data_IF_820845978581
#
_entry.id   IF_820845978581
#
_cell.length_a   1.000
_cell.length_b   1.000
_cell.length_c   1.000
_cell.angle_alpha   90.00
_cell.angle_beta   90.00
_cell.angle_gamma   90.00
#
_symmetry.space_group_name_H-M   'P 1'
#
loop_
_entity.id
_entity.type
_entity.pdbx_description
1 polymer ?
#
# COMPACT_ATOMS: atom_id res chain seq x y z
N UNK A 1 11.33 -8.84 -7.10
CA UNK A 1 10.09 -9.59 -6.45
C UNK A 1 9.43 -10.09 -7.93
N UNK A 2 8.91 -11.48 -7.67
CA UNK A 2 8.51 -12.08 -8.48
C UNK A 2 6.87 -12.51 -7.94
N UNK A 3 5.78 -11.94 -8.55
CA UNK A 3 4.33 -11.99 -7.98
C UNK A 3 3.34 -12.50 -8.86
N UNK A 4 2.47 -13.51 -8.72
CA UNK A 4 1.22 -13.59 -9.62
C UNK A 4 0.39 -12.46 -9.96
N UNK A 5 0.14 -11.18 -8.56
CA UNK A 5 -0.76 -10.17 -9.03
C UNK A 5 -0.29 -9.47 -10.04
N UNK A 6 -1.06 -9.30 -11.05
CA UNK A 6 -1.03 -8.03 -12.05
C UNK A 6 -0.47 -6.86 -11.89
N UNK A 7 -1.05 -6.08 -10.56
CA UNK A 7 -0.65 -4.65 -10.46
C UNK A 7 0.01 -4.66 -9.29
N UNK A 8 1.08 -3.84 -9.75
CA UNK A 8 2.27 -3.69 -8.92
C UNK A 8 2.90 -2.31 -9.25
N UNK A 9 2.22 -0.93 -7.96
CA UNK A 9 2.78 -0.17 -8.24
C UNK A 9 3.40 0.56 -7.23
N UNK A 10 4.90 1.14 -7.73
CA UNK A 10 5.55 1.35 -7.40
C UNK A 10 5.39 3.45 -6.63
N UNK A 11 5.70 3.28 -5.45
CA UNK A 11 5.74 4.73 -5.15
C UNK A 11 6.07 5.08 -3.89
N UNK A 12 6.03 5.73 -2.79
CA UNK A 12 6.88 6.39 -1.63
C UNK A 12 5.37 6.20 -0.10
N UNK A 13 6.64 5.89 0.89
CA UNK A 13 5.00 5.53 1.67
C UNK A 13 5.13 6.83 2.36
N UNK A 14 3.60 7.30 1.87
CA UNK A 14 3.45 8.87 2.68
C UNK A 14 2.53 9.06 4.00
N UNK A 15 2.00 7.94 4.71
CA UNK A 15 1.96 7.83 5.95
C UNK A 15 1.84 6.62 6.43
N UNK A 16 2.07 6.48 7.90
CA UNK A 16 2.02 5.32 8.91
C UNK A 16 0.63 5.37 9.81
N UNK A 17 -0.13 5.09 10.13
CA UNK A 17 -0.84 5.06 11.11
C UNK A 17 -1.11 3.85 11.60
N UNK A 18 -0.58 3.35 13.11
CA UNK A 18 -1.14 2.35 13.53
C UNK A 18 -2.36 2.13 14.55
N UNK A 19 -3.13 0.90 14.67
CA UNK A 19 -4.05 0.85 15.52
C UNK A 19 -4.25 0.40 16.57
N UNK A 20 -4.98 0.06 16.92
CA UNK A 20 -4.96 -1.51 18.03
C UNK A 20 -4.59 -2.41 17.52
N UNK A 21 -4.78 -3.65 16.70
CA UNK A 21 -3.83 -4.42 15.54
C UNK A 21 -3.97 -4.40 14.34
N UNK A 22 -4.04 -3.14 13.53
CA UNK A 22 -4.32 -3.02 12.42
C UNK A 22 -3.69 -1.48 12.05
N UNK A 23 -3.26 -1.07 11.21
CA UNK A 23 -3.01 -0.03 10.69
C UNK A 23 -3.11 0.84 9.18
N UNK A 24 -3.31 1.30 9.23
CA UNK A 24 -3.59 2.23 7.63
C UNK A 24 -2.22 2.74 7.35
N UNK A 25 -1.35 2.15 6.06
CA UNK A 25 -0.35 2.55 5.13
C UNK A 25 -0.83 3.42 3.64
N UNK A 26 -0.32 4.62 3.91
CA UNK A 26 -0.62 5.40 2.37
C UNK A 26 0.90 5.08 1.38
N UNK A 27 0.69 5.04 0.52
CA UNK A 27 1.38 4.69 -0.94
C UNK A 27 1.18 5.55 -1.64
N UNK A 28 1.81 7.04 -2.09
CA UNK A 28 2.10 8.41 -2.98
C UNK A 28 2.42 7.14 -4.57
N UNK A 29 1.68 7.16 -5.45
CA UNK A 29 2.27 6.49 -6.74
C UNK A 29 2.36 7.90 -8.07
N UNK A 30 2.70 8.62 -7.50
CA UNK A 30 2.94 10.12 -7.98
C UNK A 30 1.31 10.84 -8.56
N UNK A 31 1.31 11.92 -8.94
CA UNK A 31 0.16 12.13 -9.56
C UNK A 31 -1.25 12.98 -8.45
N UNK A 32 -0.51 13.13 -7.47
CA UNK A 32 -1.52 12.63 -6.45
C UNK A 32 -2.45 11.83 -5.85
N UNK A 33 -2.57 10.71 -6.78
CA UNK A 33 -2.71 9.76 -6.25
C UNK A 33 -2.13 8.73 -5.13
N UNK A 34 -3.16 8.10 -4.10
CA UNK A 34 -2.50 7.94 -2.85
C UNK A 34 -3.43 6.61 -3.00
N UNK A 35 -2.73 5.27 -2.98
CA UNK A 35 -2.91 4.36 -2.55
C UNK A 35 -3.12 3.79 -0.52
N UNK A 36 -4.48 3.28 -0.32
CA UNK A 36 -4.59 3.06 0.84
C UNK A 36 -3.96 1.62 1.48
N UNK A 37 -3.62 1.20 2.13
CA UNK A 37 -3.58 -0.21 2.17
C UNK A 37 -3.76 -0.58 4.24
N UNK A 38 -4.31 -1.49 4.39
CA UNK A 38 -4.80 -1.90 5.58
C UNK A 38 -4.09 -3.05 5.84
N UNK A 39 -3.15 -3.14 6.93
CA UNK A 39 -2.39 -4.37 7.08
C UNK A 39 -2.31 -4.62 8.70
N UNK A 40 -1.91 -5.60 9.15
CA UNK A 40 -1.38 -5.66 10.50
C UNK A 40 -0.48 -4.82 11.42
N UNK A 41 -0.49 -4.49 12.56
CA UNK A 41 0.81 -3.89 13.31
C UNK A 41 2.02 -4.16 13.42
N UNK A 42 1.71 -5.45 13.45
CA UNK A 42 2.68 -6.46 13.35
C UNK A 42 3.46 -6.41 11.67
N UNK A 43 2.94 -6.32 10.27
CA UNK A 43 3.77 -6.56 9.22
C UNK A 43 4.04 -4.92 9.00
N UNK A 44 3.48 -3.87 9.60
CA UNK A 44 4.50 -2.32 9.75
C UNK A 44 5.63 -2.54 10.08
N UNK A 45 5.40 -3.14 11.49
CA UNK A 45 6.76 -3.38 12.18
C UNK A 45 8.05 -4.19 11.50
N UNK A 46 7.14 -5.61 11.09
CA UNK A 46 8.32 -6.41 10.47
C UNK A 46 8.89 -5.87 8.92
N UNK A 47 8.19 -5.05 8.47
CA UNK A 47 8.36 -4.23 6.91
C UNK A 47 9.37 -3.14 7.31
N UNK A 48 9.09 -2.22 8.71
CA UNK A 48 9.70 -0.92 9.22
C UNK A 48 9.32 -0.35 8.07
N UNK A 49 7.69 -0.38 8.01
CA UNK A 49 7.57 0.93 7.07
C UNK A 49 7.11 2.47 7.57
N UNK A 50 8.06 3.34 7.01
CA UNK A 50 8.19 4.82 7.53
C UNK A 50 8.06 5.13 6.73
N UNK A 51 7.61 7.02 6.85
CA UNK A 51 7.51 7.76 5.94
C UNK A 51 8.30 8.39 4.90
N UNK A 52 8.48 8.12 3.68
CA UNK A 52 9.40 8.35 2.54
C UNK A 52 10.10 6.67 2.41
N UNK A 53 9.72 6.01 2.57
CA UNK A 53 10.37 4.76 2.62
C UNK A 53 9.52 4.21 0.64
N UNK A 54 10.71 3.31 0.22
CA UNK A 54 10.26 2.99 -1.07
C UNK A 54 9.30 1.92 -0.76
N UNK A 55 8.42 1.70 -1.59
CA UNK A 55 7.28 0.90 -1.58
C UNK A 55 6.49 0.49 -2.39
N UNK A 56 5.61 -0.63 -2.54
CA UNK A 56 4.91 -1.26 -3.65
C UNK A 56 3.67 -1.32 -3.61
N UNK A 57 2.77 -0.83 -3.72
CA UNK A 57 1.49 -1.42 -3.94
C UNK A 57 0.96 -2.36 -4.63
N UNK A 58 0.38 -3.88 -3.90
CA UNK A 58 0.25 -5.33 -5.05
C UNK A 58 -0.99 -5.40 -4.56
N UNK A 59 -1.92 -5.28 -5.93
CA UNK A 59 -3.26 -5.48 -5.49
C UNK A 59 -3.51 -6.34 -6.78
N UNK A 60 -4.20 -7.37 -6.53
CA UNK A 60 -4.59 -8.83 -6.93
C UNK A 60 -6.05 -8.27 -8.12
N UNK A 61 -5.79 -8.36 -9.00
CA UNK A 61 -6.70 -8.16 -10.42
C UNK A 61 -8.45 -8.53 -9.57
N UNK A 62 -8.92 -9.79 -9.20
CA UNK A 62 -9.86 -9.75 -8.56
C UNK A 62 -10.53 -8.72 -7.51
N UNK A 63 -9.51 -7.82 -6.98
CA UNK A 63 -9.52 -7.16 -6.29
C UNK A 63 -10.28 -5.95 -6.47
N UNK A 64 -10.00 -5.11 -8.16
CA UNK A 64 -10.25 -4.44 -8.32
C UNK A 64 -11.39 -4.29 -8.84
N UNK A 65 -12.00 -3.08 -8.54
CA UNK A 65 -13.61 -2.49 -8.76
C UNK A 65 -13.57 -1.60 -10.22
N UNK A 66 -14.29 -1.65 -11.21
CA UNK A 66 -14.07 -0.86 -12.61
C UNK A 66 -15.74 0.06 -12.35
N UNK A 67 -14.74 1.66 -12.40
CA UNK A 67 -15.83 2.43 -12.44
C UNK A 67 -16.06 3.09 -13.62
N UNK A 68 -17.11 3.53 -14.22
CA UNK A 68 -17.21 4.44 -15.56
C UNK A 68 -17.48 5.66 -15.36
N UNK A 69 -16.71 6.65 -16.02
CA UNK A 69 -16.92 8.09 -15.78
C UNK A 69 -17.70 8.51 -17.27
#
# INVERSE_FOLDING_TARGET
MKLSARNQLKGKIARVEKGRTTGHVQIDIGKGIIITASITNEAIDELKLKKGNDAVAVIKASDVIVGKL
#
